data_IF_725852611513
#
_entry.id   IF_725852611513
#
_cell.length_a   1.000
_cell.length_b   1.000
_cell.length_c   1.000
_cell.angle_alpha   90.00
_cell.angle_beta   90.00
_cell.angle_gamma   90.00
#
_symmetry.space_group_name_H-M   'P 1'
#
loop_
_entity.id
_entity.type
_entity.pdbx_description
1 polymer ?
#
# COMPACT_ATOMS: atom_id res chain seq x y z
N UNK A 1 -1.50 -4.39 49.16
CA UNK A 1 -0.18 -4.91 48.07
C UNK A 1 -0.21 -6.50 46.99
N UNK A 2 -0.91 -6.59 46.20
CA UNK A 2 -1.81 -7.64 45.53
C UNK A 2 -1.47 -8.07 44.31
N UNK A 3 -0.32 -7.35 43.37
CA UNK A 3 -0.36 -7.25 42.18
C UNK A 3 0.82 -7.38 41.57
N UNK A 4 2.46 -7.43 41.87
CA UNK A 4 2.92 -7.83 41.47
C UNK A 4 3.40 -9.47 40.90
N UNK A 5 3.35 -9.85 42.76
CA UNK A 5 3.87 -11.45 43.71
C UNK A 5 2.44 -12.24 42.45
N UNK A 6 1.37 -12.07 42.50
CA UNK A 6 0.66 -13.11 41.56
C UNK A 6 0.49 -12.99 40.39
N UNK A 7 1.04 -11.89 39.60
CA UNK A 7 1.50 -12.14 38.28
C UNK A 7 3.04 -12.62 37.93
N UNK A 8 3.90 -12.54 38.78
CA UNK A 8 5.11 -13.35 38.82
C UNK A 8 4.89 -14.92 38.88
N UNK A 9 3.92 -15.07 39.63
CA UNK A 9 3.61 -16.32 39.66
C UNK A 9 2.70 -17.29 38.61
N UNK A 10 2.05 -16.31 38.20
CA UNK A 10 1.45 -16.50 36.93
C UNK A 10 2.33 -16.52 35.81
N UNK A 11 2.82 -16.03 35.17
CA UNK A 11 4.08 -16.06 34.15
C UNK A 11 4.39 -17.07 34.74
N UNK A 12 5.58 -17.26 35.66
CA UNK A 12 6.13 -18.91 36.12
C UNK A 12 5.54 -19.86 35.93
N UNK A 13 3.88 -20.23 36.01
CA UNK A 13 3.09 -21.39 35.68
C UNK A 13 3.04 -21.03 33.89
N UNK A 14 3.18 -20.12 33.38
CA UNK A 14 2.73 -20.19 31.50
C UNK A 14 3.55 -20.67 30.96
N UNK A 15 4.90 -20.03 31.51
CA UNK A 15 6.29 -20.71 31.32
C UNK A 15 6.59 -22.26 31.59
N UNK A 16 6.35 -22.42 32.76
CA UNK A 16 6.62 -24.00 33.10
C UNK A 16 5.51 -25.08 32.40
N UNK A 17 4.16 -24.78 31.91
CA UNK A 17 3.63 -25.50 31.36
C UNK A 17 3.81 -25.19 30.08
N UNK A 18 4.18 -24.15 29.02
CA UNK A 18 4.59 -24.29 27.94
C UNK A 18 6.09 -24.95 27.84
N UNK A 19 6.55 -25.08 28.76
CA UNK A 19 8.26 -25.64 29.15
C UNK A 19 7.52 -27.26 28.81
N UNK A 20 6.78 -27.79 29.60
CA UNK A 20 6.64 -29.35 29.78
C UNK A 20 5.54 -29.85 28.07
N UNK A 21 4.63 -28.71 28.25
CA UNK A 21 4.06 -29.41 26.50
C UNK A 21 5.20 -29.08 25.62
N UNK A 22 6.67 -29.06 25.96
CA UNK A 22 7.72 -29.09 24.28
C UNK A 22 8.50 -30.43 24.82
N UNK A 23 8.40 -30.77 25.66
CA UNK A 23 8.82 -32.02 26.03
C UNK A 23 8.87 -33.67 26.22
N UNK A 24 7.88 -33.64 24.98
CA UNK A 24 7.35 -34.70 24.31
C UNK A 24 8.17 -35.19 22.99
N UNK A 25 9.16 -36.05 23.18
CA UNK A 25 9.67 -36.34 22.36
C UNK A 25 10.97 -35.35 21.53
N UNK A 26 12.37 -35.20 21.46
CA UNK A 26 13.04 -35.29 20.40
C UNK A 26 13.40 -34.05 20.59
N UNK A 27 13.75 -33.28 21.48
CA UNK A 27 14.67 -31.66 21.50
C UNK A 27 15.37 -31.56 22.78
N UNK A 28 16.08 -32.31 23.44
CA UNK A 28 17.42 -31.73 24.60
C UNK A 28 18.38 -31.81 23.43
N UNK A 29 19.05 -32.11 22.60
CA UNK A 29 20.46 -31.87 21.86
C UNK A 29 20.24 -30.57 21.43
N UNK A 30 19.21 -30.29 20.51
CA UNK A 30 18.71 -29.19 19.92
C UNK A 30 18.68 -27.56 21.04
N UNK A 31 17.88 -28.03 22.05
CA UNK A 31 18.32 -26.86 22.90
C UNK A 31 19.54 -26.75 23.22
N UNK A 32 19.87 -27.29 22.99
CA UNK A 32 21.44 -27.31 23.66
C UNK A 32 22.39 -26.25 22.64
N UNK A 33 22.38 -27.24 21.15
CA UNK A 33 22.98 -26.19 20.15
C UNK A 33 22.30 -25.02 19.88
N UNK A 34 21.34 -24.99 19.68
CA UNK A 34 20.36 -23.21 19.67
C UNK A 34 20.94 -22.57 20.66
N UNK A 35 20.79 -22.91 22.00
CA UNK A 35 22.03 -22.66 23.14
C UNK A 35 22.89 -21.64 22.58
N UNK A 36 23.87 -22.78 22.37
CA UNK A 36 25.15 -22.33 22.49
C UNK A 36 25.15 -21.58 21.01
N UNK A 37 24.55 -21.83 20.01
CA UNK A 37 24.76 -21.10 18.98
C UNK A 37 24.25 -19.85 18.77
N UNK A 38 22.71 -19.10 19.83
CA UNK A 38 22.59 -18.11 20.44
C UNK A 38 23.67 -17.14 21.30
N UNK A 39 24.19 -18.11 21.95
CA UNK A 39 25.03 -17.60 23.37
C UNK A 39 26.58 -17.38 22.07
N UNK A 40 27.05 -17.92 21.00
CA UNK A 40 27.81 -17.37 20.08
C UNK A 40 27.32 -16.21 19.40
N UNK A 41 26.52 -16.04 18.82
CA UNK A 41 26.23 -14.75 18.04
C UNK A 41 25.66 -13.74 19.18
N UNK A 42 25.30 -13.73 20.01
CA UNK A 42 25.68 -12.56 21.14
C UNK A 42 27.11 -12.39 21.52
N UNK A 43 28.21 -13.11 21.43
CA UNK A 43 29.69 -12.62 21.62
C UNK A 43 30.03 -12.40 20.23
N UNK A 44 29.74 -13.07 19.43
CA UNK A 44 30.25 -12.33 17.71
C UNK A 44 29.78 -11.21 17.45
N UNK A 45 28.49 -10.60 17.86
CA UNK A 45 27.60 -9.24 17.56
C UNK A 45 27.33 -8.47 18.74
N UNK A 46 27.31 -9.01 19.69
CA UNK A 46 27.06 -8.22 20.93
C UNK A 46 28.89 -7.57 21.47
N UNK A 47 29.36 -7.49 20.01
CA UNK A 47 30.51 -6.71 20.13
C UNK A 47 30.33 -5.13 20.95
N UNK A 48 30.92 -4.94 22.22
CA UNK A 48 30.81 -4.13 23.11
C UNK A 48 29.90 -3.01 23.36
N UNK A 49 29.07 -3.42 24.42
CA UNK A 49 28.35 -2.78 25.38
C UNK A 49 28.08 -0.92 24.73
N UNK A 50 29.61 -0.29 24.92
CA UNK A 50 29.95 1.34 24.09
C UNK A 50 29.24 1.04 22.78
N UNK A 51 28.85 0.13 21.76
CA UNK A 51 28.33 0.65 20.61
C UNK A 51 26.98 0.61 21.03
N UNK A 52 26.59 -0.21 21.34
CA UNK A 52 24.87 -0.27 21.81
C UNK A 52 24.48 1.45 22.24
N UNK A 53 25.35 1.26 23.69
CA UNK A 53 24.95 2.77 24.15
C UNK A 53 25.30 3.76 23.21
N UNK A 54 26.40 3.63 22.07
CA UNK A 54 26.00 4.86 21.33
C UNK A 54 25.69 5.27 20.24
N UNK A 55 24.65 3.61 19.85
CA UNK A 55 23.40 3.89 18.84
C UNK A 55 21.80 4.00 19.59
N UNK A 56 22.36 3.97 20.83
CA UNK A 56 21.33 3.98 21.68
C UNK A 56 21.47 5.76 22.28
N UNK A 57 21.96 6.31 22.69
CA UNK A 57 22.44 7.81 22.30
C UNK A 57 22.23 8.56 21.37
N UNK A 58 22.66 8.00 20.11
CA UNK A 58 22.58 8.43 18.78
C UNK A 58 20.89 8.54 18.49
N UNK A 59 20.43 7.83 18.74
CA UNK A 59 18.78 7.55 18.54
C UNK A 59 17.78 8.16 19.20
N UNK A 60 18.34 8.39 20.94
CA UNK A 60 17.97 9.48 21.91
C UNK A 60 18.13 10.61 21.60
N UNK A 61 19.00 10.67 20.57
CA UNK A 61 19.21 12.09 20.20
C UNK A 61 19.12 12.50 19.23
N UNK A 62 18.14 11.77 18.15
CA UNK A 62 17.34 11.73 17.18
C UNK A 62 16.01 11.99 17.59
N UNK A 63 15.58 11.55 19.12
CA UNK A 63 14.54 11.80 19.69
C UNK A 63 14.25 13.30 20.32
N UNK A 64 15.42 14.05 20.45
CA UNK A 64 15.81 15.18 21.53
C UNK A 64 16.01 16.31 19.59
N UNK A 65 16.19 15.74 18.53
CA UNK A 65 16.17 16.78 18.03
C UNK A 65 14.75 17.22 17.34
N UNK A 66 14.59 18.68 18.09
CA UNK A 66 13.04 18.93 17.77
C UNK A 66 12.69 19.07 16.70
N UNK A 67 11.35 18.34 16.55
CA UNK A 67 10.84 18.58 15.21
C UNK A 67 10.74 19.82 15.18
N UNK A 68 11.19 21.09 14.38
CA UNK A 68 11.24 22.28 13.99
C UNK A 68 9.44 22.15 12.87
N UNK A 69 8.53 22.22 13.97
CA UNK A 69 7.60 22.74 13.31
C UNK A 69 6.97 23.99 12.70
N UNK A 70 7.35 24.11 11.38
CA UNK A 70 7.28 24.83 10.72
C UNK A 70 5.51 24.84 11.16
N UNK A 71 5.32 25.87 11.15
CA UNK A 71 3.88 26.55 11.47
C UNK A 71 3.77 27.35 10.00
N UNK A 72 3.49 26.83 8.92
CA UNK A 72 2.79 27.39 7.53
C UNK A 72 1.37 27.84 7.36
N UNK A 73 2.05 28.69 7.19
CA UNK A 73 0.42 29.78 6.70
C UNK A 73 -0.32 29.27 6.22
N UNK A 74 -0.76 27.73 5.94
CA UNK A 74 -1.56 27.65 5.20
C UNK A 74 -2.74 28.44 4.80
N UNK A 75 -3.20 29.35 3.67
CA UNK A 75 -4.30 29.19 3.11
C UNK A 75 -5.96 28.19 2.70
N UNK A 76 -6.68 28.24 3.17
CA UNK A 76 -7.29 27.52 3.23
C UNK A 76 -8.15 27.39 1.59
N UNK A 77 -8.61 26.79 1.34
CA UNK A 77 -9.22 26.46 0.17
C UNK A 77 -10.72 27.81 0.56
N UNK A 78 -11.19 28.20 -0.49
CA UNK A 78 -13.14 28.90 0.14
C UNK A 78 -14.15 27.74 0.57
N UNK A 79 -15.03 27.95 1.67
CA UNK A 79 -15.68 27.14 1.78
C UNK A 79 -16.58 26.80 0.62
N UNK A 80 -16.74 25.35 0.51
CA UNK A 80 -17.71 25.02 -0.66
C UNK A 80 -17.92 23.74 -0.28
N UNK A 81 -19.34 23.29 -1.00
CA UNK A 81 -20.51 22.52 -0.38
C UNK A 81 -19.79 21.01 -1.85
N UNK A 82 -19.63 19.99 -0.70
CA UNK A 82 -19.20 18.64 -1.71
C UNK A 82 -20.19 18.25 -2.69
N UNK A 83 -19.63 17.81 -3.17
CA UNK A 83 -20.68 16.65 -3.96
C UNK A 83 -21.26 15.60 -3.67
N UNK A 84 -22.77 14.67 -3.38
CA UNK A 84 -23.23 13.59 -3.29
C UNK A 84 -22.13 12.89 -4.17
N UNK A 85 -21.21 11.85 -4.10
CA UNK A 85 -20.98 11.11 -4.34
C UNK A 85 -22.18 10.02 -4.84
N UNK A 86 -21.98 9.57 -6.31
CA UNK A 86 -22.87 8.40 -6.93
C UNK A 86 -21.67 7.12 -7.01
N UNK A 87 -22.34 6.02 -7.13
CA UNK A 87 -21.72 5.07 -7.25
C UNK A 87 -22.43 4.16 -8.99
N UNK A 88 -21.98 4.55 -10.03
CA UNK A 88 -22.37 4.31 -11.22
C UNK A 88 -22.76 2.52 -11.61
N UNK A 89 -23.49 2.06 -11.99
CA UNK A 89 -24.07 0.41 -12.60
C UNK A 89 -22.99 -0.05 -13.25
N UNK A 90 -22.57 0.74 -13.95
CA UNK A 90 -21.58 0.42 -15.24
C UNK A 90 -20.08 0.18 -14.72
N UNK A 91 -19.54 0.79 -13.10
CA UNK A 91 -19.02 0.57 -12.70
C UNK A 91 -18.41 -1.02 -12.08
N UNK A 92 -20.06 -1.30 -11.63
CA UNK A 92 -20.13 -2.79 -11.04
C UNK A 92 -19.92 -3.40 -12.40
N UNK A 93 -20.26 -2.92 -13.25
CA UNK A 93 -20.33 -4.65 -14.30
C UNK A 93 -18.89 -4.85 -15.27
N UNK A 94 -18.30 -3.78 -14.99
CA UNK A 94 -16.48 -4.14 -15.12
C UNK A 94 -15.79 -5.30 -13.87
N UNK A 95 -16.30 -5.59 -12.87
CA UNK A 95 -16.16 -6.69 -12.56
C UNK A 95 -16.84 -8.28 -12.42
N UNK A 96 -18.03 -8.21 -13.64
CA UNK A 96 -18.54 -8.92 -14.97
C UNK A 96 -17.77 -9.63 -14.87
N UNK A 97 -16.71 -10.83 -14.61
CA UNK A 97 -16.02 -11.46 -15.94
C UNK A 97 -16.63 -12.59 -16.89
N UNK A 98 -17.96 -12.56 -16.55
CA UNK A 98 -18.43 -13.45 -17.43
C UNK A 98 -19.09 -12.84 -19.34
N UNK A 99 -19.19 -11.40 -18.40
CA UNK A 99 -19.40 -10.79 -19.77
C UNK A 99 -18.59 -10.19 -20.80
N UNK A 100 -18.90 -9.95 -21.98
CA UNK A 100 -18.19 -9.18 -23.11
C UNK A 100 -17.27 -8.04 -23.17
N UNK A 101 -16.15 -7.98 -23.49
CA UNK A 101 -15.58 -6.43 -23.43
C UNK A 101 -16.36 -5.75 -23.51
N UNK A 102 -16.76 -4.75 -22.00
CA UNK A 102 -17.80 -4.03 -22.13
C UNK A 102 -16.82 -2.44 -23.32
N UNK A 103 -17.53 -2.09 -24.06
CA UNK A 103 -16.88 -0.95 -24.22
C UNK A 103 -17.12 0.36 -23.92
N UNK A 104 -16.34 0.97 -23.33
CA UNK A 104 -16.20 1.97 -22.39
C UNK A 104 -16.81 3.69 -23.04
N UNK A 105 -16.80 3.22 -23.99
CA UNK A 105 -17.37 4.53 -25.38
C UNK A 105 -18.68 4.94 -25.23
N UNK A 106 -19.71 3.85 -25.56
CA UNK A 106 -21.12 3.69 -24.98
C UNK A 106 -21.30 4.04 -23.74
N UNK A 107 -20.40 4.45 -22.83
CA UNK A 107 -21.11 4.93 -21.40
C UNK A 107 -20.58 6.55 -21.31
N UNK A 108 -20.59 7.67 -21.86
CA UNK A 108 -20.00 8.60 -21.93
C UNK A 108 -20.46 9.36 -20.30
N UNK A 109 -21.55 8.99 -19.87
CA UNK A 109 -21.98 9.86 -18.61
C UNK A 109 -20.73 9.16 -17.25
N UNK A 110 -20.11 8.24 -17.61
CA UNK A 110 -19.98 7.83 -16.45
C UNK A 110 -18.42 7.39 -16.82
N UNK A 111 -17.98 7.11 -17.85
CA UNK A 111 -16.11 7.06 -18.54
C UNK A 111 -15.87 7.91 -19.28
N UNK A 112 -14.78 9.13 -19.16
CA UNK A 112 -14.87 10.19 -20.00
C UNK A 112 -12.94 9.54 -20.19
N UNK A 113 -12.51 10.43 -20.91
CA UNK A 113 -10.85 10.26 -20.89
C UNK A 113 -10.52 11.25 -20.24
N UNK A 114 -9.36 11.04 -20.35
CA UNK A 114 -8.00 11.54 -18.96
C UNK A 114 -8.55 13.61 -18.99
N UNK A 115 -8.42 14.09 -20.23
CA UNK A 115 -8.57 15.46 -20.00
C UNK A 115 -10.08 15.92 -19.32
N UNK A 116 -10.49 15.18 -19.42
CA UNK A 116 -12.19 15.56 -18.95
C UNK A 116 -11.99 15.61 -16.99
N UNK A 117 -11.33 15.04 -16.63
CA UNK A 117 -9.90 14.97 -14.76
C UNK A 117 -10.09 16.57 -14.65
N UNK A 118 -9.39 17.65 -15.80
CA UNK A 118 -9.11 18.84 -15.66
C UNK A 118 -9.87 19.43 -15.55
N UNK A 119 -11.48 19.36 -16.21
CA UNK A 119 -12.21 20.54 -16.56
C UNK A 119 -12.97 21.35 -15.08
N UNK A 120 -12.37 22.74 -15.67
CA UNK A 120 -13.12 23.76 -14.72
C UNK A 120 -11.22 23.77 -13.97
N UNK A 121 -10.74 23.22 -14.57
CA UNK A 121 -9.10 23.95 -14.15
C UNK A 121 -8.37 24.82 -14.76
N UNK A 122 -7.45 25.47 -14.67
CA UNK A 122 -6.05 26.29 -15.64
C UNK A 122 -5.24 25.66 -16.04
N UNK A 123 -5.11 24.37 -15.71
CA UNK A 123 -4.50 23.09 -16.12
C UNK A 123 -5.25 22.65 -17.74
N UNK A 124 -6.23 22.63 -17.83
CA UNK A 124 -6.99 22.32 -19.13
C UNK A 124 -6.50 22.93 -20.90
N UNK A 125 -6.56 24.54 -20.24
CA UNK A 125 -5.89 25.19 -20.90
C UNK A 125 -4.46 24.89 -21.75
N UNK A 126 -3.63 24.14 -21.05
CA UNK A 126 -2.31 23.71 -21.42
C UNK A 126 -2.30 22.28 -21.84
N UNK A 127 -3.33 21.83 -21.32
CA UNK A 127 -3.21 20.00 -21.51
C UNK A 127 -3.90 19.56 -23.34
N UNK A 128 -2.63 19.02 -23.80
CA UNK A 128 -2.74 18.49 -24.82
C UNK A 128 -3.37 17.78 -25.01
N UNK A 129 -4.66 17.84 -25.15
CA UNK A 129 -5.53 16.40 -25.06
C UNK A 129 -5.35 15.46 -26.36
N UNK A 130 -4.56 15.94 -27.70
CA UNK A 130 -4.04 14.80 -28.48
C UNK A 130 -3.50 13.89 -27.90
N UNK A 131 -2.32 14.52 -27.10
CA UNK A 131 -1.21 13.77 -27.03
C UNK A 131 -1.20 12.50 -25.70
N UNK A 132 -1.88 12.20 -25.30
CA UNK A 132 -2.72 11.41 -24.34
C UNK A 132 -3.13 10.13 -25.13
N UNK A 133 -2.75 8.70 -24.31
CA UNK A 133 -3.49 7.50 -24.73
C UNK A 133 -5.15 7.35 -24.55
N UNK A 134 -5.72 6.87 -25.90
CA UNK A 134 -7.25 7.07 -25.89
C UNK A 134 -7.85 5.49 -25.05
N UNK A 135 -6.15 5.15 -24.27
CA UNK A 135 -7.08 4.04 -23.29
C UNK A 135 -7.00 4.50 -22.07
N UNK A 136 -6.44 5.54 -21.69
CA UNK A 136 -6.87 6.19 -20.48
C UNK A 136 -7.88 6.84 -20.20
N UNK A 137 -8.92 6.56 -19.04
CA UNK A 137 -10.24 6.95 -18.50
C UNK A 137 -10.23 7.15 -17.03
N UNK A 138 -10.68 7.88 -16.91
CA UNK A 138 -11.31 8.92 -16.06
C UNK A 138 -12.92 9.16 -15.56
N UNK A 139 -13.38 7.92 -14.68
CA UNK A 139 -14.77 8.25 -13.75
C UNK A 139 -15.36 9.53 -13.49
N UNK A 140 -16.50 9.75 -13.88
CA UNK A 140 -16.83 11.13 -13.58
C UNK A 140 -17.31 11.99 -12.28
N UNK A 141 -17.52 10.75 -11.64
CA UNK A 141 -17.26 11.15 -9.91
C UNK A 141 -15.73 11.31 -9.23
N UNK A 142 -14.48 11.00 -10.07
CA UNK A 142 -13.31 11.49 -10.26
C UNK A 142 -13.23 13.11 -9.71
N UNK A 143 -14.00 13.68 -10.96
CA UNK A 143 -14.09 14.99 -11.37
C UNK A 143 -14.91 15.53 -10.36
N UNK A 144 -16.08 15.08 -9.82
CA UNK A 144 -17.46 15.86 -9.44
C UNK A 144 -16.94 15.48 -8.01
N UNK A 145 -16.27 16.57 -7.42
CA UNK A 145 -15.89 17.06 -5.66
C UNK A 145 -16.76 17.99 -5.29
N UNK A 146 -16.98 18.99 -5.79
CA UNK A 146 -17.37 20.66 -4.96
C UNK A 146 -18.91 20.75 -6.22
N UNK A 147 -19.53 20.94 -5.67
CA UNK A 147 -21.04 21.92 -6.32
C UNK A 147 -20.44 23.10 -6.92
N UNK A 148 -19.73 23.14 -8.28
CA UNK A 148 -19.51 24.25 -9.38
C UNK A 148 -19.98 25.40 -9.21
N UNK A 149 -20.08 26.09 -8.03
CA UNK A 149 -20.72 27.54 -8.25
C UNK A 149 -19.51 28.79 -8.78
N UNK A 150 -19.25 28.52 -9.80
CA UNK A 150 -18.26 29.41 -10.61
C UNK A 150 -16.78 29.51 -10.16
N UNK A 151 -16.21 29.11 -9.11
CA UNK A 151 -14.87 28.64 -8.47
C UNK A 151 -14.24 27.92 -9.36
N UNK A 152 -12.67 28.50 -8.72
CA UNK A 152 -11.43 27.41 -9.80
C UNK A 152 -11.51 26.30 -9.49
N UNK A 153 -11.88 24.95 -10.17
CA UNK A 153 -11.51 23.05 -9.74
C UNK A 153 -9.81 23.27 -8.81
N UNK A 154 -9.30 24.43 -9.27
CA UNK A 154 -7.37 24.13 -8.96
C UNK A 154 -7.37 23.35 -7.74
N UNK A 155 -7.83 24.22 -6.34
CA UNK A 155 -7.62 23.91 -5.09
C UNK A 155 -7.92 22.36 -4.89
N UNK A 156 -8.99 21.75 -5.65
CA UNK A 156 -10.07 20.60 -5.41
C UNK A 156 -9.77 19.49 -6.09
N UNK A 157 -8.79 19.67 -6.93
CA UNK A 157 -7.72 18.28 -8.20
C UNK A 157 -7.98 17.50 -6.84
N UNK A 158 -8.42 16.35 -7.24
CA UNK A 158 -8.22 15.06 -6.01
C UNK A 158 -7.06 14.33 -6.73
N UNK A 159 -6.24 14.17 -6.39
CA UNK A 159 -5.10 13.15 -6.35
C UNK A 159 -5.26 11.70 -7.18
N UNK A 160 -4.98 11.19 -8.20
CA UNK A 160 -5.12 9.85 -8.46
C UNK A 160 -4.33 8.61 -8.00
N UNK A 161 -5.33 8.41 -6.97
CA UNK A 161 -4.63 7.13 -5.83
C UNK A 161 -5.18 5.81 -6.92
N UNK A 162 -6.46 5.68 -7.15
CA UNK A 162 -6.79 4.74 -7.18
C UNK A 162 -7.15 4.06 -9.04
N UNK A 163 -6.71 2.97 -9.42
CA UNK A 163 -6.34 2.50 -10.76
C UNK A 163 -7.25 1.62 -11.09
N UNK A 164 -7.93 1.75 -11.81
CA UNK A 164 -8.06 0.28 -12.43
C UNK A 164 -7.67 -0.30 -13.92
N UNK A 165 -7.21 -1.28 -13.81
CA UNK A 165 -6.48 -2.17 -15.10
C UNK A 165 -7.65 -2.54 -15.53
N UNK A 166 -8.23 -2.36 -16.57
CA UNK A 166 -9.64 -3.23 -17.07
C UNK A 166 -9.01 -3.98 -18.50
N UNK A 167 -9.23 -5.34 -18.43
CA UNK A 167 -8.94 -6.14 -19.16
C UNK A 167 -7.55 -5.87 -20.07
N UNK A 168 -6.82 -5.79 -18.83
CA UNK A 168 -4.69 -5.04 -19.70
C UNK A 168 -4.63 -4.67 -20.50
N UNK A 169 -5.80 -3.40 -20.80
CA UNK A 169 -5.79 -2.90 -22.05
C UNK A 169 -6.26 -1.36 -21.83
N UNK A 170 -7.21 -0.98 -20.87
CA UNK A 170 -8.06 0.03 -20.29
C UNK A 170 -7.37 0.30 -18.91
N UNK A 171 -6.72 1.81 -18.98
CA UNK A 171 -6.55 2.26 -17.51
C UNK A 171 -7.81 3.04 -17.44
N UNK A 172 -8.20 3.02 -15.82
CA UNK A 172 -9.35 4.52 -15.43
C UNK A 172 -9.41 4.56 -14.24
N UNK A 173 -9.04 5.97 -13.68
CA UNK A 173 -9.32 6.39 -13.14
C UNK A 173 -10.28 6.48 -11.75
N UNK A 174 -10.51 6.19 -10.97
CA UNK A 174 -11.32 5.97 -9.96
C UNK A 174 -11.65 6.84 -8.81
N UNK A 175 -12.54 7.72 -7.84
CA UNK A 175 -12.95 7.90 -6.62
C UNK A 175 -13.07 6.59 -5.51
N UNK A 176 -12.33 7.34 -4.56
CA UNK A 176 -12.03 6.73 -3.35
C UNK A 176 -13.34 5.70 -3.29
N UNK A 177 -14.80 6.31 -3.17
CA UNK A 177 -16.00 5.40 -2.67
C UNK A 177 -16.34 4.31 -3.75
N UNK A 178 -16.21 4.72 -5.31
CA UNK A 178 -16.42 3.75 -6.33
C UNK A 178 -15.02 2.37 -5.97
N UNK A 179 -13.70 2.46 -5.49
CA UNK A 179 -12.65 1.78 -5.38
C UNK A 179 -12.83 0.96 -4.29
N UNK A 180 -13.55 1.63 -3.21
CA UNK A 180 -13.74 0.61 -1.51
C UNK A 180 -15.09 0.14 -2.15
N UNK A 181 -16.04 0.30 -3.12
CA UNK A 181 -17.28 -1.04 -3.24
C UNK A 181 -16.24 -2.25 -4.30
N UNK A 182 -15.37 -1.91 -5.25
CA UNK A 182 -14.69 -2.46 -6.10
C UNK A 182 -13.66 -3.78 -5.04
N UNK A 183 -12.81 -3.12 -4.32
CA UNK A 183 -12.27 -3.93 -3.50
C UNK A 183 -12.62 -4.88 -2.68
N UNK A 184 -13.95 -4.77 -2.11
CA UNK A 184 -15.39 -5.45 -1.56
C UNK A 184 -15.60 -6.58 -2.16
N UNK A 185 -15.77 -6.30 -3.89
CA UNK A 185 -16.34 -7.19 -4.91
C UNK A 185 -15.32 -8.04 -5.48
N UNK A 186 -14.16 -7.44 -5.83
CA UNK A 186 -13.15 -7.96 -6.08
C UNK A 186 -12.38 -9.11 -4.88
N UNK A 187 -12.05 -8.79 -3.87
CA UNK A 187 -11.98 -9.40 -2.56
C UNK A 187 -12.78 -10.98 -2.59
N UNK A 188 -14.35 -10.42 -2.87
CA UNK A 188 -15.22 -11.41 -2.83
C UNK A 188 -15.44 -12.96 -4.00
N UNK A 189 -14.81 -12.23 -5.03
CA UNK A 189 -14.69 -12.96 -6.43
C UNK A 189 -12.90 -13.60 -5.72
N UNK A 190 -12.06 -13.15 -5.23
CA UNK A 190 -11.28 -13.64 -4.86
C UNK A 190 -11.07 -15.27 -3.92
N UNK A 191 -12.24 -14.96 -3.34
CA UNK A 191 -12.19 -15.73 -2.13
C UNK A 191 -12.97 -16.95 -2.64
N UNK A 192 -13.95 -16.76 -3.54
CA UNK A 192 -15.34 -17.86 -4.25
C UNK A 192 -14.35 -18.93 -5.16
N UNK A 193 -13.47 -18.13 -5.35
CA UNK A 193 -12.88 -19.49 -6.63
C UNK A 193 -13.36 -19.98 -7.75
N UNK A 194 -13.55 -19.12 -8.66
CA UNK A 194 -13.57 -18.92 -9.79
C UNK A 194 -12.34 -19.00 -10.85
N UNK A 195 -11.43 -18.45 -10.23
CA UNK A 195 -10.64 -18.14 -11.70
C UNK A 195 -9.64 -18.81 -11.31
N UNK A 196 -9.21 -20.10 -12.67
CA UNK A 196 -8.17 -20.25 -13.29
C UNK A 196 -7.10 -19.34 -14.37
N UNK A 197 -8.02 -18.29 -14.24
CA UNK A 197 -7.59 -17.61 -15.41
C UNK A 197 -7.08 -16.51 -14.86
N UNK A 198 -6.11 -15.75 -15.19
CA UNK A 198 -5.38 -14.12 -14.26
C UNK A 198 -7.03 -13.30 -14.37
N UNK A 199 -6.92 -12.76 -12.78
CA UNK A 199 -8.19 -11.56 -12.94
C UNK A 199 -7.81 -10.60 -14.36
N UNK A 200 -8.43 -10.84 -15.11
CA UNK A 200 -8.48 -9.66 -16.35
C UNK A 200 -8.99 -8.14 -16.06
N UNK A 201 -9.49 -8.17 -15.14
CA UNK A 201 -9.67 -6.78 -14.07
C UNK A 201 -8.88 -6.53 -13.00
N UNK A 202 -8.00 -5.84 -12.68
CA UNK A 202 -7.44 -5.63 -11.44
C UNK A 202 -7.52 -3.89 -10.97
N UNK A 203 -7.89 -4.06 -9.45
CA UNK A 203 -7.15 -2.44 -8.85
C UNK A 203 -5.93 -3.03 -8.31
N UNK A 204 -5.11 -1.35 -8.49
CA UNK A 204 -3.93 -1.00 -8.46
C UNK A 204 -3.94 0.51 -7.33
N UNK A 205 -3.64 0.43 -6.26
CA UNK A 205 -3.40 1.66 -6.06
C UNK A 205 -1.95 2.73 -5.94
N UNK A 206 -2.19 3.57 -6.37
CA UNK A 206 -1.24 4.92 -7.29
C UNK A 206 -0.26 5.50 -5.52
N UNK A 207 0.69 4.70 -5.42
CA UNK A 207 1.49 6.01 -4.37
C UNK A 207 2.18 6.93 -5.10
N UNK A 208 2.72 8.50 -4.78
CA UNK A 208 3.42 9.15 -5.74
C UNK A 208 4.70 8.57 -4.81
N UNK A 209 5.63 8.81 -6.03
CA UNK A 209 7.07 8.70 -5.62
C UNK A 209 8.02 9.70 -5.17
N UNK A 210 7.99 9.47 -3.76
CA UNK A 210 9.01 10.45 -2.88
C UNK A 210 10.19 10.03 -3.25
N UNK A 211 11.22 8.98 -3.81
CA UNK A 211 12.19 8.14 -4.03
C UNK A 211 12.28 7.84 -5.53
N UNK A 212 13.50 8.20 -6.15
CA UNK A 212 13.77 7.45 -7.13
C UNK A 212 14.17 5.97 -6.85
N UNK A 213 13.90 5.11 -7.44
CA UNK A 213 13.84 3.76 -6.87
C UNK A 213 12.12 3.00 -6.49
N UNK A 214 11.71 4.11 -5.62
CA UNK A 214 10.61 3.54 -4.69
C UNK A 214 9.59 3.06 -6.32
N UNK A 215 8.87 1.82 -5.96
CA UNK A 215 7.88 1.26 -7.05
C UNK A 215 6.63 2.33 -6.48
N UNK A 216 6.06 2.54 -7.77
CA UNK A 216 4.54 3.55 -7.59
C UNK A 216 3.57 2.27 -6.85
N UNK A 217 3.68 1.00 -7.09
CA UNK A 217 2.24 0.37 -7.31
C UNK A 217 2.82 -0.29 -6.12
N UNK A 218 2.08 -0.39 -5.00
CA UNK A 218 2.37 -1.18 -3.61
C UNK A 218 1.91 -2.93 -3.99
N UNK A 219 0.93 -3.03 -4.82
CA UNK A 219 0.39 -4.78 -5.07
C UNK A 219 1.69 -5.02 -6.23
N UNK A 220 2.75 -4.63 -6.40
CA UNK A 220 3.57 -5.82 -6.71
C UNK A 220 3.63 -6.86 -6.25
N UNK A 221 3.01 -8.64 -6.71
CA UNK A 221 3.65 -9.59 -6.32
C UNK A 221 4.86 -10.08 -6.89
N UNK A 222 5.95 -9.40 -5.98
CA UNK A 222 7.50 -9.68 -6.66
C UNK A 222 7.76 -10.17 -5.20
N UNK A 223 7.89 -11.38 -5.12
CA UNK A 223 8.63 -12.44 -4.26
C UNK A 223 9.30 -12.59 -5.09
N UNK A 224 10.68 -11.78 -4.81
CA UNK A 224 12.43 -11.90 -4.91
C UNK A 224 12.75 -12.76 -3.95
N UNK A 225 12.99 -13.96 -4.45
CA UNK A 225 13.93 -14.97 -3.72
C UNK A 225 15.51 -14.51 -3.55
N UNK A 226 15.70 -13.82 -2.59
CA UNK A 226 17.22 -13.38 -2.22
C UNK A 226 18.32 -14.61 -3.60
N UNK A 227 19.21 -14.30 -4.19
CA UNK A 227 20.28 -15.11 -4.76
C UNK A 227 20.64 -15.64 -3.54
N UNK A 228 20.52 -17.45 -3.75
CA UNK A 228 21.06 -18.31 -2.78
C UNK A 228 22.87 -17.92 -3.02
N UNK A 229 23.50 -17.51 -2.04
CA UNK A 229 24.81 -17.67 -1.13
C UNK A 229 25.49 -18.41 -2.15
N UNK A 230 25.82 -18.58 -3.40
CA UNK A 230 27.16 -19.33 -3.95
C UNK A 230 28.23 -19.29 -3.34
N UNK A 231 28.72 -20.54 -2.55
CA UNK A 231 29.78 -20.23 -2.12
C UNK A 231 30.74 -19.71 -3.28
N UNK A 232 31.23 -19.35 -3.10
CA UNK A 232 32.62 -18.55 -3.83
C UNK A 232 33.60 -19.54 -3.39
N UNK A 233 33.72 -20.85 -3.14
CA UNK A 233 34.95 -21.24 -3.34
C UNK A 233 35.97 -20.88 -4.87
N UNK A 234 36.78 -20.15 -5.34
CA UNK A 234 37.92 -20.23 -5.71
C UNK A 234 38.85 -19.07 -5.80
N UNK A 235 39.50 -18.78 -5.06
CA UNK A 235 40.63 -17.42 -5.37
C UNK A 235 41.49 -18.27 -6.96
N UNK A 236 41.15 -17.36 -7.54
CA UNK A 236 43.11 -17.14 -8.43
C UNK A 236 42.87 -15.02 -8.69
N UNK A 237 44.46 -14.92 -8.21
CA UNK A 237 45.00 -13.66 -8.64
C UNK A 237 45.35 -13.56 -9.75
N UNK A 238 44.82 -12.36 -10.55
CA UNK A 238 45.68 -11.95 -11.67
C UNK A 238 45.04 -10.74 -12.46
#
# INVERSE_FOLDING_TARGET
MYGAAKELQTLFEIHHKRYEHTHYHHHHHLSKEIKDAVLKRLEDYGGTKQRLSQLLDEEQQRELEQELEEERQQERPPSVKPCESILHEEIKRLCDMHSDIMDLTQFPNVFRHLPYGFTGTTFLKECQSENWSKHIWVSTEFQRVIETKGESLNPFLRPPRWILVYRNNHLIFLSALEANWLIGRLNSLYHERQFSIPSITTLRLLLPRIKRNQSIFVNTRTLTIPPLLGHSNNAAPF
#
